data_IF_478250443155
#
_entry.id   IF_478250443155
#
_cell.length_a   1.000
_cell.length_b   1.000
_cell.length_c   1.000
_cell.angle_alpha   90.00
_cell.angle_beta   90.00
_cell.angle_gamma   90.00
#
_symmetry.space_group_name_H-M   'P 1'
#
loop_
_entity.id
_entity.type
_entity.pdbx_description
1 polymer ?
#
# COMPACT_ATOMS: atom_id res chain seq x y z
N UNK A 1 -4.80 15.34 -1.63
CA UNK A 1 -2.83 15.28 -1.86
C UNK A 1 -2.41 14.41 -1.03
N UNK A 2 -2.00 13.51 -1.19
CA UNK A 2 -1.00 12.61 -0.17
C UNK A 2 0.32 13.11 0.47
N UNK A 3 0.46 13.07 1.77
CA UNK A 3 1.45 13.91 2.71
C UNK A 3 2.48 13.27 2.89
N UNK A 4 2.57 11.30 3.08
CA UNK A 4 3.83 10.84 3.32
C UNK A 4 5.02 10.94 2.14
N UNK A 5 6.47 11.09 2.60
CA UNK A 5 7.28 10.71 1.38
C UNK A 5 7.46 9.84 0.57
N UNK A 6 6.79 8.44 0.83
CA UNK A 6 6.69 7.31 -0.13
C UNK A 6 5.32 7.63 -0.96
N UNK A 7 4.44 8.13 -0.79
CA UNK A 7 3.22 8.31 -1.78
C UNK A 7 3.43 9.47 -2.63
N UNK A 8 3.53 10.86 -2.10
CA UNK A 8 3.03 12.77 -2.71
C UNK A 8 3.91 12.44 -3.77
N UNK A 9 5.02 11.46 -4.16
CA UNK A 9 5.57 11.76 -5.09
C UNK A 9 4.70 11.15 -6.34
N UNK A 10 3.94 10.49 -5.82
CA UNK A 10 3.75 9.16 -7.05
C UNK A 10 2.53 9.86 -7.56
N UNK A 11 2.31 10.16 -8.74
CA UNK A 11 0.80 10.95 -9.55
C UNK A 11 -0.22 10.15 -9.76
N UNK A 12 -0.06 8.71 -9.54
CA UNK A 12 -1.20 7.50 -9.90
C UNK A 12 -1.61 7.30 -8.28
N UNK A 13 -1.07 7.05 -7.37
CA UNK A 13 -1.62 7.28 -6.07
C UNK A 13 -2.10 8.66 -5.61
N UNK A 14 -1.91 9.37 -5.63
CA UNK A 14 -2.75 11.23 -5.57
C UNK A 14 -3.54 10.66 -6.64
N UNK A 15 -3.77 10.64 -7.29
CA UNK A 15 -5.17 10.75 -8.30
C UNK A 15 -6.06 9.09 -7.56
N UNK A 16 -5.54 7.85 -7.12
CA UNK A 16 -6.11 7.25 -6.42
C UNK A 16 -7.07 8.14 -5.21
N UNK A 17 -6.25 9.00 -5.09
CA UNK A 17 -6.58 9.33 -3.56
C UNK A 17 -7.90 10.58 -3.79
N UNK A 18 -7.85 10.96 -4.92
CA UNK A 18 -9.26 11.99 -5.48
C UNK A 18 -10.86 11.27 -6.47
N UNK A 19 -9.96 9.88 -7.07
CA UNK A 19 -10.91 9.31 -7.95
C UNK A 19 -11.01 7.83 -7.63
N UNK A 20 -12.16 7.31 -8.15
CA UNK A 20 -12.60 6.51 -8.06
C UNK A 20 -11.92 5.47 -9.40
N UNK A 21 -11.96 5.76 -10.54
CA UNK A 21 -11.42 5.36 -11.75
C UNK A 21 -9.66 4.93 -11.57
N UNK A 22 -9.34 5.29 -10.16
CA UNK A 22 -7.76 5.55 -10.03
C UNK A 22 -7.57 4.65 -9.25
N UNK A 23 -8.56 4.03 -8.69
CA UNK A 23 -8.39 2.58 -7.73
C UNK A 23 -7.40 1.68 -7.76
N UNK A 24 -6.70 0.88 -7.31
CA UNK A 24 -5.61 0.00 -7.32
C UNK A 24 -6.31 -1.58 -6.48
N UNK A 25 -6.38 -1.80 -7.88
CA UNK A 25 -6.83 -3.48 -8.19
C UNK A 25 -6.18 -4.56 -8.40
N UNK A 26 -6.44 -5.99 -7.92
CA UNK A 26 -5.46 -7.22 -8.40
C UNK A 26 -5.45 -6.83 -9.81
N UNK A 27 -3.92 -7.66 -10.37
CA UNK A 27 -3.37 -7.19 -11.86
C UNK A 27 -3.25 -6.19 -12.33
N UNK A 28 -3.06 -4.75 -11.33
CA UNK A 28 -2.05 -4.13 -11.53
C UNK A 28 -0.07 -4.50 -11.23
N UNK A 29 0.08 -3.08 -12.27
CA UNK A 29 1.63 -3.88 -11.63
C UNK A 29 2.46 -2.26 -11.74
N UNK A 30 3.35 -2.32 -10.97
CA UNK A 30 4.49 -0.86 -11.38
C UNK A 30 4.43 -0.60 -9.95
N UNK A 31 5.24 0.59 -9.94
CA UNK A 31 5.64 1.70 -9.12
C UNK A 31 4.80 1.57 -8.04
N UNK A 32 3.50 1.93 -8.63
CA UNK A 32 2.74 2.55 -7.06
C UNK A 32 2.32 1.26 -6.52
N UNK A 33 2.47 -0.18 -7.05
CA UNK A 33 2.15 -1.28 -6.33
C UNK A 33 3.34 -1.27 -5.79
N UNK A 34 4.53 -0.70 -5.79
CA UNK A 34 5.56 -1.62 -5.02
C UNK A 34 5.70 -0.52 -3.54
N UNK A 35 4.92 0.36 -4.13
CA UNK A 35 4.83 1.35 -2.76
C UNK A 35 4.02 1.14 -1.75
N UNK A 36 3.04 0.35 -2.28
CA UNK A 36 1.45 0.06 -1.44
C UNK A 36 1.85 -1.30 -0.90
N UNK A 37 2.98 -2.42 -1.42
CA UNK A 37 3.13 -3.15 -0.46
C UNK A 37 4.54 -3.42 0.17
N UNK A 38 5.25 -2.01 0.03
CA UNK A 38 6.05 -1.49 1.54
C UNK A 38 5.41 -1.20 2.20
N UNK A 39 4.09 -0.01 2.04
CA UNK A 39 3.81 0.15 3.11
C UNK A 39 2.80 -0.52 4.34
N UNK A 40 2.47 -1.54 3.08
CA UNK A 40 1.57 -3.27 3.94
C UNK A 40 2.55 -3.35 4.77
N UNK A 41 4.01 -4.38 4.32
CA UNK A 41 4.65 -5.15 4.56
C UNK A 41 5.23 -3.98 6.22
N UNK A 42 5.86 -2.09 5.90
CA UNK A 42 5.79 -2.02 7.04
C UNK A 42 4.62 -1.44 8.32
N UNK A 43 3.67 -1.80 8.37
CA UNK A 43 2.53 -1.67 8.83
C UNK A 43 1.72 -3.07 9.86
N UNK A 44 1.89 -3.53 8.46
CA UNK A 44 1.52 -5.07 8.98
C UNK A 44 2.12 -6.33 9.34
N UNK A 45 3.37 -5.99 8.96
CA UNK A 45 4.00 -7.35 8.44
C UNK A 45 3.75 -8.40 7.78
N UNK A 46 3.16 -7.89 6.32
CA UNK A 46 2.42 -8.53 5.51
C UNK A 46 3.08 -10.08 4.56
N UNK A 47 2.49 -10.91 4.79
CA UNK A 47 2.92 -12.02 3.94
C UNK A 47 2.64 -11.42 2.31
N UNK A 48 3.14 -11.26 1.63
CA UNK A 48 3.51 -10.82 0.68
C UNK A 48 4.16 -12.03 -0.13
N UNK A 49 3.95 -12.42 -1.51
CA UNK A 49 4.54 -13.01 -1.90
C UNK A 49 6.04 -12.75 -2.23
N UNK A 50 7.19 -12.95 -2.59
CA UNK A 50 8.39 -12.33 -2.67
C UNK A 50 8.36 -12.04 -4.46
N UNK A 51 7.67 -13.07 -5.39
CA UNK A 51 7.50 -12.47 -6.53
C UNK A 51 6.90 -11.68 -6.90
N UNK A 52 5.31 -11.23 -6.29
CA UNK A 52 4.57 -10.46 -6.63
C UNK A 52 5.36 -8.75 -5.84
N UNK A 53 6.24 -9.07 -5.23
CA UNK A 53 7.52 -7.39 -4.68
C UNK A 53 8.16 -7.46 -6.26
N UNK A 54 8.82 -8.82 -6.61
CA UNK A 54 9.98 -8.87 -7.27
C UNK A 54 9.03 -8.32 -8.85
N UNK A 55 8.35 -8.71 -8.73
CA UNK A 55 7.46 -7.93 -9.93
C UNK A 55 6.63 -6.96 -9.71
N UNK A 56 6.81 -6.20 -9.14
CA UNK A 56 5.80 -5.29 -8.55
C UNK A 56 4.57 -4.96 -8.71
N UNK A 57 4.02 -6.69 -8.53
CA UNK A 57 2.71 -6.97 -9.01
C UNK A 57 1.70 -7.17 -8.21
N UNK A 58 0.49 -6.53 -8.68
CA UNK A 58 -0.86 -6.56 -7.20
C UNK A 58 -1.43 -7.87 -7.76
N UNK A 59 -0.80 -9.07 -6.89
CA UNK A 59 -1.18 -10.40 -7.34
C UNK A 59 -2.09 -10.95 -5.95
N UNK A 60 -2.44 -11.78 -5.40
CA UNK A 60 -3.21 -12.78 -4.57
C UNK A 60 -2.88 -12.26 -3.09
N UNK A 61 -1.39 -12.69 -2.90
CA UNK A 61 -0.77 -12.18 -1.40
C UNK A 61 -1.32 -10.58 -1.51
N UNK A 62 -0.86 -9.69 -2.52
CA UNK A 62 -1.11 -8.26 -1.98
C UNK A 62 -2.62 -8.19 -1.65
N UNK A 63 -3.50 -8.78 -2.40
CA UNK A 63 -4.81 -8.52 -2.32
C UNK A 63 -5.41 -8.84 -0.97
N UNK A 64 -4.40 -10.32 -0.51
CA UNK A 64 -4.92 -10.54 1.02
C UNK A 64 -4.65 -9.68 2.20
N UNK A 65 -2.99 -8.69 2.46
CA UNK A 65 -2.42 -8.02 2.73
C UNK A 65 -3.27 -6.66 2.99
N UNK A 66 -3.91 -6.31 1.65
CA UNK A 66 -5.23 -5.50 1.68
C UNK A 66 -5.94 -5.62 2.36
N UNK A 67 -6.68 -6.27 2.25
CA UNK A 67 -8.59 -7.58 2.74
C UNK A 67 -7.75 -7.14 4.43
N UNK A 68 -7.03 -7.68 4.60
CA UNK A 68 -6.57 -7.86 6.08
C UNK A 68 -6.60 -6.40 6.74
N UNK A 69 -5.10 -5.41 6.05
CA UNK A 69 -5.52 -3.92 6.90
C UNK A 69 -6.67 -3.48 6.39
N UNK A 70 -7.14 -3.38 5.65
CA UNK A 70 -8.99 -2.93 5.68
C UNK A 70 -9.65 -3.54 6.72
N UNK A 71 -9.77 -4.89 7.00
CA UNK A 71 -10.08 -5.78 8.13
C UNK A 71 -10.01 -4.97 9.43
N UNK A 72 -8.38 -5.12 9.95
CA UNK A 72 -8.66 -4.62 11.13
C UNK A 72 -8.47 -2.65 11.48
N UNK A 73 -8.73 -2.54 10.69
CA UNK A 73 -8.86 -0.55 10.58
C UNK A 73 -10.28 -0.50 10.39
N UNK A 74 -10.99 -1.25 10.01
CA UNK A 74 -12.64 -0.95 10.17
C UNK A 74 -12.45 -0.48 8.74
N UNK A 75 -11.52 -0.18 7.38
CA UNK A 75 -11.79 0.38 6.32
C UNK A 75 -12.84 -0.11 5.55
N UNK A 76 -14.26 0.77 5.31
CA UNK A 76 -15.28 0.39 4.95
C UNK A 76 -16.19 1.20 4.37
N UNK A 77 -16.56 1.53 3.60
CA UNK A 77 -17.84 2.35 3.05
C UNK A 77 -18.52 1.96 3.06
N UNK A 78 -19.15 2.27 4.33
CA UNK A 78 -20.81 1.36 5.17
C UNK A 78 -22.00 2.26 3.99
N UNK A 79 -21.90 3.19 3.43
CA UNK A 79 -23.07 3.35 2.52
C UNK A 79 -23.35 2.94 1.16
N UNK A 80 -22.49 2.03 1.10
CA UNK A 80 -21.91 1.17 0.17
C UNK A 80 -21.66 -0.52 -0.07
N UNK A 81 -21.14 -0.99 1.26
CA UNK A 81 -20.28 -2.20 1.59
C UNK A 81 -20.60 -2.47 2.50
N UNK A 82 -20.68 -3.46 3.48
CA UNK A 82 -21.30 -4.10 4.53
C UNK A 82 -19.78 -5.26 5.01
N UNK A 83 -18.59 -5.04 4.26
CA UNK A 83 -17.34 -5.99 4.03
C UNK A 83 -16.38 -5.47 3.66
N UNK A 84 -15.15 -5.64 4.17
CA UNK A 84 -13.69 -5.01 3.61
C UNK A 84 -13.74 -5.74 2.62
N UNK A 85 -13.61 -5.32 1.16
CA UNK A 85 -13.02 -5.52 -0.10
C UNK A 85 -11.11 -4.93 0.24
N UNK A 86 -10.47 -5.99 -1.12
CA UNK A 86 -9.42 -6.08 -1.44
C UNK A 86 -8.67 -5.02 -2.54
N UNK A 87 -9.20 -3.92 -2.86
CA UNK A 87 -9.23 -2.94 -3.75
C UNK A 87 -8.67 -2.02 -2.90
N UNK A 88 -7.31 -0.59 -2.84
CA UNK A 88 -7.03 0.18 -2.52
C UNK A 88 -7.47 1.21 -3.57
N UNK A 89 -8.84 1.94 -2.79
CA UNK A 89 -9.15 2.93 -3.25
C UNK A 89 -8.98 4.43 -2.52
N UNK A 90 -10.06 5.37 -2.20
CA UNK A 90 -9.65 6.87 -1.53
C UNK A 90 -9.34 6.35 -0.10
N UNK A 91 -10.63 5.91 0.16
CA UNK A 91 -10.58 5.68 1.95
C UNK A 91 -9.19 4.93 2.23
N UNK A 92 -8.94 3.74 1.62
CA UNK A 92 -7.31 2.90 1.85
C UNK A 92 -6.34 4.05 1.83
N UNK A 93 -6.35 4.47 0.56
CA UNK A 93 -4.99 5.50 0.34
C UNK A 93 -4.69 6.77 1.47
N UNK A 94 -5.95 6.89 1.51
CA UNK A 94 -5.74 8.43 2.64
C UNK A 94 -5.05 7.52 4.11
N UNK A 95 -5.86 6.49 4.67
CA UNK A 95 -5.06 6.00 5.81
C UNK A 95 -4.16 5.04 5.63
N UNK A 96 -3.49 4.39 4.48
CA UNK A 96 -2.13 4.37 4.88
C UNK A 96 -1.49 5.21 4.40
N UNK A 97 -1.30 6.58 3.81
CA UNK A 97 -0.47 7.98 3.75
C UNK A 97 -0.62 8.22 5.28
N UNK A 98 -2.13 8.19 6.00
CA UNK A 98 -1.77 8.94 7.22
C UNK A 98 -0.92 7.90 8.15
N UNK A 99 -0.77 6.92 8.71
CA UNK A 99 0.13 5.66 9.22
C UNK A 99 1.47 5.94 8.85
N UNK A 100 1.67 6.29 7.37
CA UNK A 100 3.01 5.55 6.95
C UNK A 100 3.76 7.34 7.29
N UNK A 101 3.39 8.38 7.19
CA UNK A 101 3.58 9.67 7.58
C UNK A 101 3.54 9.80 9.01
N UNK A 102 3.08 9.24 9.72
CA UNK A 102 3.09 9.36 11.50
C UNK A 102 4.77 8.87 11.36
N UNK A 103 4.76 7.41 10.82
CA UNK A 103 5.97 6.41 11.07
C UNK A 103 7.65 7.53 10.54
N UNK A 104 7.00 8.13 9.30
CA UNK A 104 8.04 9.29 8.56
C UNK A 104 8.67 10.05 9.62
N UNK A 105 7.74 10.52 10.45
CA UNK A 105 7.78 11.81 11.28
C UNK A 105 8.18 11.31 12.40
N UNK A 106 8.58 10.24 13.02
CA UNK A 106 8.54 9.81 14.03
C UNK A 106 10.13 9.11 13.97
N UNK A 107 10.70 9.05 12.40
CA UNK A 107 11.92 8.50 12.35
C UNK A 107 11.66 6.60 12.19
N UNK A 108 10.50 6.32 12.20
CA UNK A 108 10.61 4.71 12.75
C UNK A 108 10.26 3.96 11.64
N UNK A 109 10.67 4.41 10.32
CA UNK A 109 10.62 3.64 9.11
C UNK A 109 12.05 3.49 8.21
N UNK A 110 12.76 2.90 7.47
CA UNK A 110 13.32 2.67 6.63
C UNK A 110 12.98 3.82 5.28
N UNK A 111 13.54 4.60 4.79
CA UNK A 111 12.90 5.34 3.23
C UNK A 111 13.03 4.17 2.56
N UNK A 112 12.08 4.49 1.39
CA UNK A 112 11.97 3.55 0.40
C UNK A 112 12.62 4.05 -0.58
N UNK A 113 14.00 2.83 -0.62
CA UNK A 113 14.71 3.43 -1.79
C UNK A 113 14.70 2.29 -2.82
N UNK A 114 15.11 2.90 -4.15
CA UNK A 114 14.68 2.05 -5.24
C UNK A 114 16.01 1.23 -5.43
N UNK A 115 17.60 1.74 -4.95
CA UNK A 115 18.65 1.49 -5.27
C UNK A 115 18.37 0.20 -4.47
N UNK A 116 17.70 -0.14 -3.52
CA UNK A 116 17.48 -1.64 -2.91
C UNK A 116 16.22 -2.24 -3.22
N UNK A 117 15.61 -1.81 -4.78
CA UNK A 117 15.00 -3.10 -4.94
C UNK A 117 15.65 -4.45 -5.45
N UNK A 118 16.64 -4.66 -5.63
CA UNK A 118 17.78 -5.83 -5.84
C UNK A 118 17.80 -5.79 -4.23
N UNK A 119 17.83 -5.32 -3.21
CA UNK A 119 17.95 -5.27 -1.81
C UNK A 119 16.84 -5.56 -0.56
N UNK A 120 15.86 -5.80 -1.64
CA UNK A 120 14.59 -5.89 -0.62
C UNK A 120 14.74 -7.42 0.00
N UNK A 121 15.57 -8.59 -0.54
CA UNK A 121 16.81 -9.77 -0.37
C UNK A 121 16.79 -9.90 1.36
N UNK A 122 16.38 -8.84 2.21
CA UNK A 122 16.97 -8.68 3.51
C UNK A 122 16.32 -8.19 4.45
N UNK A 123 14.94 -7.89 4.50
CA UNK A 123 14.32 -7.55 5.25
C UNK A 123 13.17 -8.52 5.98
N UNK A 124 13.37 -9.62 5.64
CA UNK A 124 13.26 -10.78 6.46
C UNK A 124 14.02 -11.05 7.46
N UNK A 125 13.86 -11.06 8.89
CA UNK A 125 14.57 -11.60 9.68
C UNK A 125 13.66 -12.74 10.06
#
# INVERSE_FOLDING_TARGET
>A
MLRSRLFSGNARLNACSTSNSSHVTAGQKGEFVALLQYALLVLENAAIAQSEIDAETYGKTTAAAVLNYKTKRQIINRSYQTKPDDIVGIMTITVLDAEIFALERANAIVPFSRASAGRLKHWAV
#
